data_IF_905981633726
#
_entry.id   IF_905981633726
#
_cell.length_a   1.000
_cell.length_b   1.000
_cell.length_c   1.000
_cell.angle_alpha   90.00
_cell.angle_beta   90.00
_cell.angle_gamma   90.00
#
_symmetry.space_group_name_H-M   'P 1'
#
loop_
_entity.id
_entity.type
_entity.pdbx_description
1 polymer ?
#
# COMPACT_ATOMS: atom_id res chain seq x y z
N UNK A 1 22.65 4.66 -3.04
CA UNK A 1 22.50 4.75 -2.31
C UNK A 1 22.17 4.78 -2.75
N UNK A 2 21.75 4.42 -2.82
CA UNK A 2 20.87 4.76 -2.75
C UNK A 2 20.57 4.45 -2.57
N UNK A 3 20.49 4.64 -2.02
CA UNK A 3 19.88 4.75 -2.05
C UNK A 3 18.68 4.85 -1.94
N UNK A 4 18.28 4.38 -1.49
CA UNK A 4 16.91 4.50 -1.50
C UNK A 4 16.29 5.25 -1.31
N UNK A 5 16.29 5.49 -1.94
CA UNK A 5 16.01 6.57 -2.16
C UNK A 5 14.22 6.54 -1.79
N UNK A 6 13.14 6.23 -2.21
CA UNK A 6 12.32 6.60 -1.49
C UNK A 6 11.70 6.28 -0.41
N UNK A 7 11.90 5.39 0.05
CA UNK A 7 12.06 4.57 1.78
C UNK A 7 12.22 5.51 2.82
N UNK A 8 11.09 6.08 3.30
CA UNK A 8 11.24 7.10 4.55
C UNK A 8 10.55 5.89 5.97
N UNK A 9 10.47 6.51 6.86
CA UNK A 9 9.82 5.46 7.70
C UNK A 9 8.05 5.04 7.44
N UNK A 10 7.98 5.80 7.02
CA UNK A 10 6.49 5.53 6.71
C UNK A 10 6.21 4.79 5.20
N UNK A 11 6.93 4.54 4.48
CA UNK A 11 7.12 4.43 2.88
C UNK A 11 7.89 3.68 2.69
N UNK A 12 7.75 2.75 1.74
CA UNK A 12 9.21 1.58 1.85
C UNK A 12 8.47 0.71 1.18
N UNK A 13 9.45 0.04 -0.26
CA UNK A 13 9.22 -0.90 -1.43
C UNK A 13 9.21 -2.34 -0.79
N UNK A 14 8.56 -2.66 -1.25
CA UNK A 14 8.68 -4.61 -0.51
C UNK A 14 8.65 -5.56 -2.26
N UNK A 15 9.38 -6.45 -1.51
CA UNK A 15 10.29 -7.75 -2.57
C UNK A 15 8.62 -8.89 -2.32
N UNK A 16 8.50 -9.87 -3.23
CA UNK A 16 8.45 -11.39 -2.40
C UNK A 16 9.46 -12.01 -1.31
N UNK A 17 10.34 -11.61 -1.43
CA UNK A 17 10.87 -12.22 -0.40
C UNK A 17 10.15 -11.57 1.23
N UNK A 18 10.40 -10.43 1.34
CA UNK A 18 10.10 -9.61 2.52
C UNK A 18 8.56 -9.09 2.41
N UNK A 19 7.72 -9.36 1.67
CA UNK A 19 6.46 -9.03 1.95
C UNK A 19 5.50 -9.65 3.53
N UNK A 20 5.97 -10.91 3.17
CA UNK A 20 5.20 -11.28 5.01
C UNK A 20 6.00 -10.60 5.81
N UNK A 21 7.03 -10.21 5.94
CA UNK A 21 7.25 -9.52 7.34
C UNK A 21 7.38 -8.31 7.06
N UNK A 22 7.03 -7.12 5.76
CA UNK A 22 7.26 -5.99 5.89
C UNK A 22 5.87 -5.55 5.76
N UNK A 23 4.79 -6.13 5.46
CA UNK A 23 3.52 -5.97 5.50
C UNK A 23 2.37 -6.80 6.29
N UNK A 24 2.62 -8.48 6.45
CA UNK A 24 1.74 -8.79 6.86
C UNK A 24 1.81 -9.25 8.46
N UNK A 25 3.00 -9.21 8.89
CA UNK A 25 3.37 -9.17 10.40
C UNK A 25 3.37 -8.04 10.88
N UNK A 26 3.78 -6.63 10.18
CA UNK A 26 4.15 -5.21 10.18
C UNK A 26 2.35 -4.82 10.56
N UNK A 27 1.33 -5.13 10.11
CA UNK A 27 0.00 -4.66 10.40
C UNK A 27 -0.59 -5.25 11.28
N UNK A 28 -0.19 -6.34 11.81
CA UNK A 28 -0.59 -6.41 13.48
C UNK A 28 -0.34 -4.95 14.22
N UNK A 29 0.13 -4.42 14.29
CA UNK A 29 0.55 -3.03 14.70
C UNK A 29 -0.13 -2.32 13.99
N UNK A 30 0.29 -1.64 13.21
CA UNK A 30 -0.36 -0.38 11.75
C UNK A 30 -0.51 -1.11 10.52
N UNK A 31 -1.66 -0.18 10.39
CA UNK A 31 -2.15 -1.00 8.76
C UNK A 31 -1.04 -0.32 8.04
N UNK A 32 -1.39 -1.31 6.64
CA UNK A 32 -0.58 -1.62 5.61
C UNK A 32 -1.37 -1.19 4.38
N UNK A 33 -0.75 -0.12 3.51
CA UNK A 33 -1.47 -0.05 2.16
C UNK A 33 -0.32 -0.76 1.61
N UNK A 34 -0.80 -1.42 0.74
CA UNK A 34 0.25 -1.93 -0.14
C UNK A 34 -0.20 -1.52 -1.94
N UNK A 35 0.27 -0.87 -2.33
CA UNK A 35 0.45 -0.25 -3.75
C UNK A 35 0.89 -0.93 -4.83
N UNK A 36 -0.13 -1.95 -5.19
CA UNK A 36 0.84 -2.74 -6.97
C UNK A 36 0.70 -2.07 -7.68
N UNK A 37 1.90 -1.51 -8.12
CA UNK A 37 1.55 -0.70 -10.10
C UNK A 37 2.91 -1.34 -10.93
N UNK A 38 2.69 -0.96 -11.39
CA UNK A 38 4.23 -0.80 -13.11
C UNK A 38 4.20 0.29 -13.15
N UNK A 39 5.55 0.62 -14.01
CA UNK A 39 6.65 1.84 -14.40
C UNK A 39 5.76 2.27 -15.38
N UNK A 40 5.21 1.30 -16.44
CA UNK A 40 4.47 1.49 -17.36
C UNK A 40 3.39 2.17 -17.54
N UNK A 41 2.51 2.08 -16.10
CA UNK A 41 1.26 2.30 -15.79
C UNK A 41 1.23 3.65 -15.63
N UNK A 42 0.01 4.29 -16.64
CA UNK A 42 0.00 6.15 -16.57
C UNK A 42 -0.98 6.34 -15.05
N UNK A 43 -1.54 5.72 -14.64
CA UNK A 43 -2.56 5.76 -13.44
C UNK A 43 -1.69 5.36 -12.03
N UNK A 44 -0.93 4.56 -12.18
CA UNK A 44 -0.24 4.26 -11.63
C UNK A 44 0.90 5.87 -10.88
N UNK A 45 1.33 6.08 -12.09
CA UNK A 45 2.24 7.62 -11.74
C UNK A 45 1.45 8.76 -11.32
N UNK A 46 -0.08 8.98 -11.57
CA UNK A 46 -0.58 9.77 -10.81
C UNK A 46 -1.00 9.39 -9.23
N UNK A 47 -1.50 8.11 -8.82
CA UNK A 47 -2.03 7.65 -7.48
C UNK A 47 -0.63 7.58 -6.80
N UNK A 48 0.31 6.67 -7.10
CA UNK A 48 1.65 6.76 -5.94
C UNK A 48 2.10 8.01 -5.54
N UNK A 49 2.42 9.48 -6.23
CA UNK A 49 2.81 10.47 -5.06
C UNK A 49 1.38 11.03 -4.55
N UNK A 50 0.49 10.64 -4.84
CA UNK A 50 -0.49 11.05 -4.35
C UNK A 50 -0.62 10.12 -2.56
N UNK A 51 -0.60 9.02 -3.16
CA UNK A 51 -0.50 8.46 -1.46
C UNK A 51 0.66 8.50 -0.54
N UNK A 52 1.50 8.75 -1.32
CA UNK A 52 2.71 9.09 -0.45
C UNK A 52 2.68 10.39 0.51
N UNK A 53 2.11 11.19 -0.34
CA UNK A 53 2.24 12.68 0.17
C UNK A 53 0.77 12.13 1.26
N UNK A 54 -0.28 11.69 1.32
CA UNK A 54 -0.93 11.03 2.13
C UNK A 54 -0.65 10.65 3.56
N UNK A 55 0.53 9.71 3.46
CA UNK A 55 0.87 9.25 4.13
C UNK A 55 1.73 9.82 5.35
N UNK A 56 2.28 10.75 4.44
CA UNK A 56 3.40 11.60 5.72
C UNK A 56 2.09 12.59 5.98
N UNK A 57 1.19 13.26 5.30
CA UNK A 57 0.57 13.72 5.91
C UNK A 57 -0.68 12.97 7.35
N UNK A 58 -0.74 11.42 7.49
CA UNK A 58 -1.24 10.93 8.80
C UNK A 58 -0.11 10.51 9.40
N UNK A 59 1.29 11.14 9.15
CA UNK A 59 2.32 11.09 10.62
C UNK A 59 2.26 9.85 11.27
N UNK A 60 2.18 8.13 9.80
CA UNK A 60 2.54 6.95 10.76
C UNK A 60 1.20 6.19 11.28
N UNK A 61 0.17 7.14 11.00
CA UNK A 61 -1.45 6.14 11.48
C UNK A 61 -1.36 5.04 10.40
N UNK A 62 -0.74 4.94 9.37
CA UNK A 62 -0.79 4.09 8.06
C UNK A 62 0.62 3.74 7.47
N UNK A 63 0.87 2.55 6.50
CA UNK A 63 2.21 2.73 6.26
C UNK A 63 1.68 2.45 4.75
N UNK A 64 2.53 2.83 4.16
CA UNK A 64 2.59 2.34 2.72
C UNK A 64 3.55 1.47 2.20
N UNK A 65 3.44 0.75 1.30
CA UNK A 65 4.03 -0.04 0.67
C UNK A 65 3.72 -0.74 -0.28
N UNK A 66 5.00 0.25 -1.21
CA UNK A 66 5.21 -0.07 -2.72
C UNK A 66 5.21 -1.56 -3.64
N UNK A 67 5.03 -2.12 -4.63
CA UNK A 67 5.10 -3.06 -4.89
C UNK A 67 5.06 -3.06 -6.78
N UNK A 68 6.52 -3.15 -7.27
CA UNK A 68 6.59 -3.40 -8.67
C UNK A 68 6.19 -4.57 -8.67
N UNK A 69 5.06 -4.68 -9.66
CA UNK A 69 4.23 -5.87 -9.98
C UNK A 69 4.90 -7.00 -11.36
N UNK A 70 5.94 -5.94 -12.62
CA UNK A 70 6.60 -6.79 -12.86
C UNK A 70 7.63 -7.50 -12.58
N UNK A 71 8.76 -7.15 -11.34
CA UNK A 71 9.44 -7.63 -10.28
C UNK A 71 9.29 -8.51 -9.25
N UNK A 72 7.76 -8.64 -9.33
CA UNK A 72 7.39 -9.19 -8.05
C UNK A 72 6.13 -10.36 -8.28
N UNK A 73 5.45 -10.93 -9.54
CA UNK A 73 4.80 -11.27 -9.95
C UNK A 73 3.61 -12.22 -8.98
N UNK A 74 4.58 -13.02 -8.14
CA UNK A 74 4.13 -14.05 -6.96
C UNK A 74 2.81 -12.90 -6.16
N UNK A 75 3.39 -11.52 -5.80
CA UNK A 75 2.91 -10.86 -4.55
C UNK A 75 0.99 -10.16 -5.85
N UNK A 76 1.37 -9.87 -7.19
CA UNK A 76 0.12 -9.65 -7.99
C UNK A 76 -0.58 -11.08 -7.57
N UNK A 77 -0.14 -12.39 -8.50
CA UNK A 77 -0.42 -13.23 -7.89
C UNK A 77 -1.41 -14.25 -7.21
N UNK A 78 -0.78 -13.69 -6.09
CA UNK A 78 -1.12 -13.91 -4.44
C UNK A 78 -2.61 -12.95 -4.10
N UNK A 79 -2.57 -12.10 -4.80
CA UNK A 79 -3.89 -11.23 -4.02
C UNK A 79 -4.79 -10.99 -5.70
N UNK A 80 -4.56 -12.27 -6.43
CA UNK A 80 -5.52 -12.02 -7.85
C UNK A 80 -5.73 -10.53 -8.52
N UNK A 81 -4.38 -10.06 -8.48
CA UNK A 81 -4.70 -8.32 -9.34
C UNK A 81 -4.85 -9.06 -10.99
N UNK A 82 -6.08 -8.09 -11.37
CA UNK A 82 -6.27 -8.26 -12.86
C UNK A 82 -5.77 -6.80 -13.20
N UNK A 83 -5.58 -5.57 -12.71
CA UNK A 83 -5.07 -4.54 -13.57
C UNK A 83 -4.64 -3.47 -12.35
N UNK A 84 -4.20 -2.62 -12.63
CA UNK A 84 -2.97 -1.74 -12.29
C UNK A 84 -4.17 -0.40 -12.35
N UNK A 85 -2.98 0.37 -11.14
CA UNK A 85 -3.12 0.14 -9.94
C UNK A 85 -3.98 -0.62 -8.97
N UNK A 86 -3.69 -1.46 -7.97
CA UNK A 86 -4.74 -1.97 -6.80
C UNK A 86 -3.51 -1.48 -6.07
N UNK A 87 -4.88 -1.20 -4.81
CA UNK A 87 -4.39 -0.94 -3.62
C UNK A 87 -4.90 -1.38 -2.65
N UNK A 88 -4.32 -2.62 -1.46
CA UNK A 88 -5.13 -3.48 -0.54
C UNK A 88 -4.51 -3.12 0.46
N UNK A 89 -5.75 -3.10 1.70
CA UNK A 89 -5.32 -2.52 3.46
C UNK A 89 -4.94 -3.43 3.67
N UNK A 90 -4.14 -3.91 4.50
CA UNK A 90 -3.71 -5.25 5.19
C UNK A 90 -3.72 -4.43 7.02
N UNK A 91 -4.66 -5.18 7.64
CA UNK A 91 -4.83 -5.07 9.14
C UNK A 91 -4.99 -6.14 9.75
N UNK A 92 -3.91 -6.41 11.32
CA UNK A 92 -4.03 -7.38 11.98
C UNK A 92 -3.89 -8.77 11.05
N UNK A 93 -2.82 -8.40 10.28
CA UNK A 93 -2.10 -9.38 9.18
C UNK A 93 -2.97 -10.33 8.43
N UNK A 94 -4.40 -9.25 8.10
CA UNK A 94 -5.02 -10.10 7.16
C UNK A 94 -5.49 -8.80 6.24
N UNK A 95 -6.10 -9.31 5.16
CA UNK A 95 -6.74 -8.06 3.64
C UNK A 95 -8.20 -8.04 4.55
N UNK A 96 -8.19 -6.16 4.43
CA UNK A 96 -9.62 -5.79 4.90
C UNK A 96 -10.48 -4.80 3.67
N UNK A 97 -9.57 -4.49 3.22
CA UNK A 97 -10.04 -3.93 2.07
C UNK A 97 -9.23 -3.62 0.96
N UNK A 98 -9.60 -3.29 -0.26
CA UNK A 98 -8.73 -2.90 -1.44
C UNK A 98 -10.07 -2.09 -2.54
N UNK A 99 -8.86 -1.42 -3.26
CA UNK A 99 -9.85 -0.74 -4.13
C UNK A 99 -8.77 -0.54 -5.64
N UNK A 100 -9.29 -0.18 -6.66
CA UNK A 100 -8.80 -0.45 -8.16
C UNK A 100 -8.86 1.14 -8.75
N UNK A 101 -7.52 1.35 -9.49
CA UNK A 101 -7.63 2.34 -10.57
C UNK A 101 -7.20 3.47 -9.73
N UNK A 102 -7.06 4.93 -10.02
CA UNK A 102 -6.66 5.86 -9.55
C UNK A 102 -7.56 6.56 -9.34
N UNK A 103 -7.72 7.22 -8.05
CA UNK A 103 -8.85 7.83 -7.30
C UNK A 103 -8.72 9.36 -6.74
N UNK A 104 -9.55 9.78 -6.46
CA UNK A 104 -9.50 10.84 -5.77
C UNK A 104 -9.05 11.31 -4.94
N UNK A 105 -8.49 12.29 -4.23
CA UNK A 105 -8.07 12.65 -3.20
C UNK A 105 -8.92 12.37 -1.78
N UNK A 106 -10.60 12.78 -2.35
CA UNK A 106 -11.59 12.51 -1.20
C UNK A 106 -11.73 11.10 -0.87
N UNK A 107 -11.51 10.77 -2.08
CA UNK A 107 -11.99 8.82 -2.06
C UNK A 107 -10.98 8.57 -1.20
N UNK A 108 -9.49 8.32 -1.48
CA UNK A 108 -8.56 8.24 -0.85
C UNK A 108 -8.72 8.59 0.91
N UNK A 109 -8.83 9.69 1.40
CA UNK A 109 -9.09 10.07 2.75
C UNK A 109 -9.83 9.13 3.02
N UNK A 110 -11.11 8.82 2.78
CA UNK A 110 -12.35 8.53 3.41
C UNK A 110 -11.78 6.45 3.41
N UNK A 111 -10.79 6.34 2.56
CA UNK A 111 -10.76 4.85 2.51
C UNK A 111 -9.63 4.48 3.76
N UNK A 112 -8.47 5.90 3.74
CA UNK A 112 -7.84 5.71 4.63
C UNK A 112 -8.28 5.90 5.76
N UNK A 113 -8.87 6.45 6.14
CA UNK A 113 -9.64 6.65 7.42
C UNK A 113 -10.85 5.33 8.01
N UNK A 114 -11.54 4.56 7.09
CA UNK A 114 -11.99 3.77 7.45
C UNK A 114 -11.18 2.30 7.32
N UNK A 115 -10.13 2.55 6.93
CA UNK A 115 -8.88 1.43 7.67
C UNK A 115 -8.41 1.54 8.76
N UNK A 116 -8.07 2.67 9.05
CA UNK A 116 -7.53 3.04 10.51
C UNK A 116 -8.80 3.04 11.41
N UNK A 117 -10.15 3.07 11.09
CA UNK A 117 -10.83 2.88 12.64
C UNK A 117 -10.97 1.60 12.36
N UNK A 118 -11.33 0.42 11.24
CA UNK A 118 -11.59 -0.65 11.63
C UNK A 118 -10.01 -1.00 12.56
N UNK A 119 -8.64 -0.81 11.84
CA UNK A 119 -8.11 -1.34 12.79
C UNK A 119 -7.44 -1.22 14.07
N UNK A 120 -8.42 0.24 14.19
CA UNK A 120 -8.89 0.46 15.90
C UNK A 120 -9.48 -0.50 16.42
N UNK A 121 -10.62 -0.78 15.41
CA UNK A 121 -11.52 -1.35 16.40
C UNK A 121 -11.35 -2.98 16.64
N UNK A 122 -10.20 -3.01 16.22
CA UNK A 122 -9.75 -4.76 15.94
C UNK A 122 -9.85 -5.50 15.48
N UNK A 123 -9.87 -4.86 13.89
CA UNK A 123 -10.15 -5.42 12.48
C UNK A 123 -8.44 -5.79 12.51
#
# INVERSE_FOLDING_TARGET
MHLKQNTTETTFDVTEEDFDAAVVARSQQTPVLVDIGADWCAPCRVLSPLLERLTRSYDGAFLLANVDADENMRIAGRHKVRGFPTVIAYSRGVEIDCFHSAQTEGFLRKFIDGVIERHGAGE
#
